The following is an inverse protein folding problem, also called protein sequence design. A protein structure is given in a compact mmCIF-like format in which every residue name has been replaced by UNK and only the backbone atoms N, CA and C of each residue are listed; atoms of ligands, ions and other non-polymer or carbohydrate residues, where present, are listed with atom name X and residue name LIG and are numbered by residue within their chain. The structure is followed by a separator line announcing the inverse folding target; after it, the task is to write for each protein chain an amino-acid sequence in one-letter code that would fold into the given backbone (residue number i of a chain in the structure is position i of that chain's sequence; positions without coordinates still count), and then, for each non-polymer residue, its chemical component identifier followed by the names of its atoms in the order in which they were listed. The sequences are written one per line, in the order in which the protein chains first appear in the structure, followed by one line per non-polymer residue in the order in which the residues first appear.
data_IF_157952613144
#
_entry.id   IF_157952613144
#
_cell.length_a   1.000
_cell.length_b   1.000
_cell.length_c   1.000
_cell.angle_alpha   90.00
_cell.angle_beta   90.00
_cell.angle_gamma   90.00
#
_symmetry.space_group_name_H-M   'P 1'
#
loop_
_entity.id
_entity.type
_entity.pdbx_description
1 polymer ?
#
# COMPACT_ATOMS: atom_id res chain seq x y z
N UNK A 1 -10.66 -11.23 25.26
CA UNK A 1 -8.92 -11.35 24.99
C UNK A 1 -8.45 -11.24 24.02
N UNK A 2 -6.98 -10.89 24.65
CA UNK A 2 -6.19 -9.67 23.40
C UNK A 2 -5.76 -11.11 22.66
N UNK A 3 -5.65 -11.37 21.01
CA UNK A 3 -4.92 -12.01 20.29
C UNK A 3 -3.26 -12.18 20.65
N UNK A 4 -3.02 -13.65 20.45
CA UNK A 4 -2.08 -14.25 20.46
C UNK A 4 -0.94 -13.52 19.60
N UNK A 5 -0.14 -13.06 19.70
CA UNK A 5 0.15 -12.07 18.54
C UNK A 5 1.92 -12.49 18.32
N UNK A 6 2.53 -12.81 17.12
CA UNK A 6 3.33 -13.16 16.71
C UNK A 6 4.05 -11.71 16.01
N UNK A 7 5.98 -11.46 15.98
CA UNK A 7 6.59 -10.40 15.52
C UNK A 7 7.29 -10.67 14.94
N UNK A 8 7.68 -10.27 13.50
CA UNK A 8 8.61 -10.66 12.42
C UNK A 8 9.05 -9.18 11.93
N UNK A 9 10.28 -9.63 11.58
CA UNK A 9 11.14 -8.36 11.37
C UNK A 9 12.40 -8.90 10.64
N UNK A 10 12.91 -7.37 8.91
CA UNK A 10 13.70 -7.54 8.44
C UNK A 10 13.87 -6.27 7.46
N UNK A 11 14.77 -5.70 7.27
CA UNK A 11 16.12 -5.87 6.95
C UNK A 11 17.12 -5.60 7.51
N UNK A 12 17.75 -6.75 7.33
CA UNK A 12 18.87 -7.51 8.54
C UNK A 12 18.70 -6.80 9.90
N UNK A 13 17.08 -6.80 10.14
CA UNK A 13 16.62 -7.43 11.97
C UNK A 13 17.63 -5.87 12.47
N UNK A 14 16.75 -5.05 11.58
CA UNK A 14 16.63 -3.81 12.13
C UNK A 14 18.41 -3.04 12.37
N UNK A 15 18.90 -3.47 11.75
CA UNK A 15 20.34 -3.66 11.45
C UNK A 15 21.73 -3.57 12.91
N UNK A 16 20.96 -4.61 13.72
CA UNK A 16 22.08 -4.97 15.06
C UNK A 16 21.69 -3.91 16.29
N UNK A 17 20.59 -4.04 16.61
CA UNK A 17 20.47 -4.28 18.12
C UNK A 17 21.37 -4.15 19.04
N UNK A 18 21.45 -2.86 19.49
CA UNK A 18 21.62 -2.63 21.04
C UNK A 18 20.53 -2.53 22.02
N UNK A 19 20.35 -3.52 22.27
CA UNK A 19 19.52 -5.14 21.73
C UNK A 19 18.11 -5.42 23.34
N UNK A 20 18.52 -5.08 24.29
CA UNK A 20 17.44 -5.50 25.07
C UNK A 20 15.95 -5.59 24.72
N UNK A 21 15.82 -4.46 24.24
CA UNK A 21 14.00 -3.83 23.94
C UNK A 21 13.50 -4.41 22.85
N UNK A 22 13.86 -4.47 21.68
CA UNK A 22 13.38 -5.01 20.27
C UNK A 22 12.71 -6.94 21.06
N UNK A 23 14.35 -7.26 22.03
CA UNK A 23 14.44 -8.45 22.79
C UNK A 23 13.66 -8.91 23.65
N UNK A 24 12.57 -8.15 24.46
CA UNK A 24 11.70 -8.85 25.26
C UNK A 24 10.26 -8.81 24.11
N UNK A 25 9.98 -8.26 23.11
CA UNK A 25 9.13 -8.60 22.12
C UNK A 25 8.78 -8.90 21.15
N UNK A 26 9.79 -9.62 20.47
CA UNK A 26 9.75 -10.66 19.24
C UNK A 26 9.73 -12.28 20.15
N UNK A 27 10.01 -12.23 21.24
CA UNK A 27 10.74 -13.44 22.10
C UNK A 27 9.10 -14.38 22.28
N UNK A 28 8.43 -14.44 22.21
CA UNK A 28 8.28 -16.18 22.14
C UNK A 28 7.96 -16.50 20.24
N UNK A 29 8.39 -16.33 19.46
CA UNK A 29 8.71 -16.83 18.04
C UNK A 29 7.04 -17.35 17.15
N UNK A 30 7.21 -17.55 16.14
CA UNK A 30 5.87 -17.84 15.84
C UNK A 30 5.58 -18.83 16.43
N UNK A 31 4.46 -18.79 17.37
CA UNK A 31 3.00 -19.46 17.43
C UNK A 31 2.97 -20.17 16.71
N UNK A 32 2.61 -21.23 16.74
CA UNK A 32 1.40 -21.91 16.10
C UNK A 32 0.04 -22.09 15.96
N UNK A 33 -0.40 -20.96 17.19
CA UNK A 33 -1.77 -20.36 17.79
C UNK A 33 -1.37 -18.87 17.60
N UNK A 34 -0.72 -18.53 16.85
CA UNK A 34 -0.82 -17.28 16.57
C UNK A 34 -2.35 -16.49 15.81
N UNK A 35 -3.23 -15.71 15.99
CA UNK A 35 -3.80 -14.75 16.00
C UNK A 35 -3.34 -13.77 14.13
N UNK A 36 -1.96 -12.92 14.86
CA UNK A 36 -1.76 -11.99 14.28
C UNK A 36 -0.29 -12.11 14.60
N UNK A 37 0.12 -11.42 13.13
CA UNK A 37 1.27 -11.33 12.98
C UNK A 37 1.92 -9.59 12.97
N UNK A 38 2.76 -9.20 13.22
CA UNK A 38 2.78 -7.87 13.56
C UNK A 38 4.29 -7.38 12.85
N UNK A 39 4.10 -7.41 11.36
CA UNK A 39 5.67 -7.61 10.63
C UNK A 39 6.03 -5.96 10.11
N UNK A 40 7.47 -5.81 10.74
CA UNK A 40 8.38 -4.84 10.92
C UNK A 40 9.33 -4.74 10.17
N UNK A 41 9.05 -4.39 9.09
CA UNK A 41 9.68 -3.85 7.64
C UNK A 41 10.20 -2.56 7.49
N UNK A 42 11.62 -1.84 6.83
CA UNK A 42 12.21 -0.80 6.55
C UNK A 42 11.61 -0.42 4.94
N UNK A 43 12.25 -1.67 4.22
CA UNK A 43 11.38 -1.38 3.17
C UNK A 43 9.92 -2.80 2.47
N UNK A 44 9.46 -2.30 2.85
CA UNK A 44 7.83 -3.61 1.89
C UNK A 44 8.05 -4.03 0.54
N UNK A 45 8.81 -3.69 0.10
CA UNK A 45 9.58 -4.25 -1.33
C UNK A 45 10.35 -5.09 -1.49
N UNK A 46 11.11 -5.71 -0.34
CA UNK A 46 11.80 -6.35 0.21
C UNK A 46 11.99 -7.72 -0.13
N UNK A 47 12.65 -8.80 -1.03
CA UNK A 47 12.91 -9.92 -1.41
C UNK A 47 12.16 -11.11 -0.21
N UNK A 48 13.21 -11.17 0.96
CA UNK A 48 13.26 -11.93 1.95
C UNK A 48 12.09 -11.41 2.70
N UNK A 49 11.35 -10.33 2.97
CA UNK A 49 10.36 -10.04 3.70
C UNK A 49 9.11 -10.80 2.99
N UNK A 50 9.05 -10.84 1.49
CA UNK A 50 7.98 -12.04 0.63
C UNK A 50 8.13 -12.84 0.84
N UNK A 51 8.97 -13.62 1.09
CA UNK A 51 9.12 -15.37 1.64
C UNK A 51 7.61 -15.78 2.73
N UNK A 52 8.42 -14.67 3.99
CA UNK A 52 7.41 -14.82 5.23
C UNK A 52 5.84 -14.47 4.99
N UNK A 53 5.68 -12.99 4.03
CA UNK A 53 4.16 -12.80 3.56
C UNK A 53 3.51 -13.95 3.18
N UNK A 54 4.13 -14.46 2.45
CA UNK A 54 3.50 -15.76 1.97
C UNK A 54 3.04 -17.42 2.47
N UNK A 55 4.44 -17.82 3.56
CA UNK A 55 3.51 -18.49 4.83
C UNK A 55 2.91 -17.71 5.51
N UNK A 56 2.60 -16.80 5.91
CA UNK A 56 1.72 -16.29 6.93
C UNK A 56 0.23 -16.43 6.12
N UNK A 57 0.04 -16.08 4.37
CA UNK A 57 -0.95 -16.31 3.74
C UNK A 57 -1.11 -17.37 4.36
N UNK A 58 -0.47 -18.30 3.49
CA UNK A 58 -0.58 -19.83 3.71
C UNK A 58 -1.45 -20.51 4.99
N UNK A 59 -0.70 -20.14 5.54
CA UNK A 59 -1.08 -20.10 7.29
C UNK A 59 -2.28 -19.80 7.76
N UNK A 60 -2.49 -18.74 7.08
CA UNK A 60 -4.30 -18.08 7.08
C UNK A 60 -3.90 -16.76 8.35
N UNK A 61 -2.64 -16.21 8.39
CA UNK A 61 -2.23 -15.61 9.93
C UNK A 61 -2.53 -14.40 9.51
N UNK A 62 -3.43 -13.40 9.86
CA UNK A 62 -3.35 -12.23 9.56
C UNK A 62 -2.12 -11.03 9.75
N UNK A 63 -1.55 -10.61 8.96
CA UNK A 63 -0.34 -9.61 8.49
C UNK A 63 0.13 -8.46 8.90
N UNK A 64 -0.25 -7.50 9.82
CA UNK A 64 -0.35 -6.14 10.24
C UNK A 64 1.19 -5.69 9.87
N UNK A 65 1.68 -5.17 8.59
CA UNK A 65 2.90 -3.81 8.07
C UNK A 65 3.09 -2.74 8.84
N UNK A 66 3.94 -2.35 9.05
CA UNK A 66 4.35 -1.58 10.02
C UNK A 66 6.20 -1.15 9.51
N UNK A 67 5.91 0.24 9.02
CA UNK A 67 7.35 1.13 8.50
C UNK A 67 7.40 1.76 9.43
N UNK A 68 8.13 1.82 10.47
CA UNK A 68 8.93 2.95 11.75
C UNK A 68 10.06 3.98 11.28
N UNK A 69 10.49 3.68 10.15
CA UNK A 69 11.51 4.47 9.67
C UNK A 69 10.59 5.53 8.46
N UNK A 70 11.30 6.80 8.58
CA UNK A 70 11.41 7.49 7.13
C UNK A 70 10.52 9.23 8.35
N UNK A 71 10.27 10.09 7.28
CA UNK A 71 9.61 10.91 7.65
C UNK A 71 8.34 10.39 8.40
N UNK A 72 7.21 10.20 8.30
CA UNK A 72 6.17 9.89 8.72
C UNK A 72 6.06 7.63 8.82
N UNK A 73 6.05 7.14 9.98
CA UNK A 73 5.50 5.75 10.41
C UNK A 73 4.82 5.36 9.20
N UNK A 74 4.95 4.20 8.49
CA UNK A 74 3.54 3.98 8.09
C UNK A 74 2.76 2.58 8.75
N UNK A 75 1.83 2.69 8.97
CA UNK A 75 1.34 1.29 9.52
C UNK A 75 0.03 0.97 8.65
N UNK A 76 -0.53 -0.84 8.36
CA UNK A 76 -1.16 -1.02 7.57
C UNK A 76 -0.22 -1.03 6.40
N UNK A 77 -0.97 -2.14 5.58
CA UNK A 77 -2.04 -2.72 5.45
C UNK A 77 -2.13 -3.90 5.96
N UNK A 78 -3.19 -4.58 6.66
CA UNK A 78 -3.74 -6.00 7.14
C UNK A 78 -2.89 -6.92 5.91
N UNK A 79 -2.29 -7.81 5.86
CA UNK A 79 -2.53 -8.81 4.90
C UNK A 79 -2.82 -9.96 4.92
N UNK A 80 -2.77 -10.94 3.89
CA UNK A 80 -3.30 -12.38 4.59
C UNK A 80 -4.77 -12.80 5.47
N UNK A 81 -5.54 -11.37 5.07
CA UNK A 81 -7.20 -11.59 5.16
C UNK A 81 -8.07 -12.02 3.92
N UNK A 82 -9.19 -12.71 4.07
CA UNK A 82 -9.95 -12.57 3.23
C UNK A 82 -10.22 -11.66 1.93
N UNK A 83 -10.03 -11.51 0.47
CA UNK A 83 -10.70 -10.28 -0.08
C UNK A 83 -10.10 -8.92 0.48
N UNK A 84 -8.51 -9.66 1.12
CA UNK A 84 -7.70 -8.55 1.13
C UNK A 84 -6.55 -8.46 0.19
N UNK A 85 -5.63 -7.25 0.21
CA UNK A 85 -4.75 -7.45 -0.58
C UNK A 85 -3.42 -8.36 -0.20
N UNK A 86 -2.64 -9.05 -1.04
CA UNK A 86 -1.28 -9.89 -0.91
C UNK A 86 -0.68 -8.92 -0.95
N UNK A 87 1.04 -9.44 -0.67
CA UNK A 87 2.16 -8.78 -1.03
C UNK A 87 2.28 -8.50 -2.61
N UNK A 88 1.75 -9.43 -3.45
CA UNK A 88 2.27 -8.85 -5.04
C UNK A 88 1.20 -7.58 -4.92
N UNK A 89 -0.38 -7.48 -4.86
CA UNK A 89 -1.08 -6.19 -4.71
C UNK A 89 -0.38 -4.82 -3.88
N UNK A 90 0.75 -4.66 -2.76
CA UNK A 90 1.48 -4.33 -2.34
C UNK A 90 2.47 -3.49 -3.20
N UNK A 91 3.62 -4.72 -4.08
CA UNK A 91 4.09 -4.68 -5.09
C UNK A 91 3.75 -3.77 -6.08
N UNK A 92 2.53 -4.07 -6.65
CA UNK A 92 2.25 -3.15 -7.79
C UNK A 92 1.18 -2.23 -7.50
N UNK A 93 0.85 -1.62 -6.40
CA UNK A 93 1.24 -0.63 -5.56
C UNK A 93 1.97 0.73 -5.64
N UNK A 94 3.13 -0.21 -4.67
CA UNK A 94 3.63 0.98 -4.14
C UNK A 94 5.03 0.94 -6.11
N UNK A 95 5.72 0.26 -6.31
CA UNK A 95 6.62 0.68 -6.89
C UNK A 95 6.66 1.36 -8.33
N UNK A 96 5.28 1.65 -8.41
CA UNK A 96 4.96 2.81 -9.53
C UNK A 96 4.90 3.94 -9.14
N UNK A 97 5.32 3.67 -7.92
CA UNK A 97 4.40 5.19 -7.23
C UNK A 97 6.14 6.02 -6.30
N UNK A 98 7.11 5.17 -6.35
CA UNK A 98 8.61 5.30 -6.25
C UNK A 98 9.65 4.89 -7.63
N UNK A 99 8.98 4.96 -8.36
CA UNK A 99 9.75 5.19 -9.86
C UNK A 99 10.82 5.87 -10.44
N UNK A 100 11.20 6.60 -9.28
CA UNK A 100 12.80 7.12 -9.15
C UNK A 100 13.93 6.52 -8.63
N UNK A 101 13.54 5.73 -7.45
CA UNK A 101 14.15 4.74 -6.59
C UNK A 101 14.14 3.74 -7.41
N UNK A 102 12.99 3.14 -8.26
CA UNK A 102 12.93 1.98 -8.83
C UNK A 102 14.37 2.28 -9.62
N UNK A 103 14.48 2.78 -10.36
CA UNK A 103 15.28 3.60 -11.95
C UNK A 103 16.78 3.51 -11.48
N UNK A 104 16.85 4.28 -10.07
CA UNK A 104 18.26 4.07 -8.86
C UNK A 104 18.99 2.61 -8.88
N UNK A 105 17.49 2.21 -8.50
CA UNK A 105 17.93 0.67 -7.98
C UNK A 105 18.68 -0.05 -8.69
N UNK A 106 17.83 -0.45 -9.82
CA UNK A 106 18.04 -0.94 -10.76
C UNK A 106 19.65 -0.60 -11.37
N UNK A 107 20.16 0.82 -11.64
CA UNK A 107 21.61 0.96 -12.48
C UNK A 107 22.31 0.55 -11.51
N UNK A 108 21.73 0.97 -9.74
CA UNK A 108 23.20 0.35 -9.12
C UNK A 108 22.87 -1.25 -8.66
N UNK A 109 21.79 -1.93 -9.09
CA UNK A 109 22.09 -3.46 -9.29
C UNK A 109 21.34 -3.79 -7.42
N UNK A 110 20.63 -3.01 -7.24
CA UNK A 110 19.81 -2.78 -5.96
C UNK A 110 18.49 -3.35 -5.88
N UNK A 111 17.41 -3.78 -5.62
CA UNK A 111 16.42 -4.30 -5.26
C UNK A 111 15.67 -3.51 -4.27
N UNK A 112 14.42 -3.13 -4.14
CA UNK A 112 13.86 -2.68 -2.81
C UNK A 112 13.40 -0.98 -2.99
N UNK A 113 12.65 -0.18 -2.36
CA UNK A 113 12.47 1.25 -2.22
C UNK A 113 13.35 1.62 -1.49
N UNK A 114 14.01 0.57 -0.61
CA UNK A 114 15.49 1.65 0.16
C UNK A 114 16.53 1.52 -0.77
N UNK A 115 16.40 1.35 -2.31
CA UNK A 115 17.61 1.92 -3.10
C UNK A 115 17.81 3.07 -3.34
N UNK A 116 17.89 3.39 -1.93
CA UNK A 116 18.43 5.20 -1.86
C UNK A 116 18.13 5.84 -2.98
N UNK A 117 17.28 6.68 -2.62
CA UNK A 117 17.18 8.09 -2.72
C UNK A 117 18.29 8.74 -2.38
N UNK A 118 19.37 9.57 -3.28
CA UNK A 118 20.27 10.41 -2.32
C UNK A 118 19.90 11.80 -1.38
N UNK A 119 18.10 12.19 -1.97
CA UNK A 119 17.60 13.13 -1.54
C UNK A 119 17.18 13.08 -0.46
N UNK A 120 17.02 11.92 0.47
CA UNK A 120 16.04 11.77 1.83
C UNK A 120 17.18 10.37 2.35
N UNK A 121 18.06 11.01 3.09
CA UNK A 121 18.05 10.00 4.47
C UNK A 121 17.61 9.57 5.43
N UNK A 122 16.41 8.14 5.28
CA UNK A 122 15.76 8.51 6.25
C UNK A 122 16.38 8.61 7.59
N UNK A 123 15.27 9.51 8.80
CA UNK A 123 15.76 9.19 9.69
C UNK A 123 16.04 8.40 10.48
N UNK A 124 16.68 8.28 11.58
CA UNK A 124 17.24 6.87 12.21
C UNK A 124 15.81 6.67 12.97
N UNK A 125 14.91 5.64 13.19
CA UNK A 125 14.14 5.69 14.19
C UNK A 125 14.57 5.36 15.31
N UNK A 126 14.41 6.17 16.48
CA UNK A 126 14.75 5.65 17.60
C UNK A 126 13.31 4.35 18.29
N UNK A 127 14.20 3.74 19.55
CA UNK A 127 14.06 2.80 20.05
C UNK A 127 12.18 2.96 20.61
N UNK A 128 11.98 4.08 20.62
CA UNK A 128 10.71 4.97 21.40
C UNK A 128 9.75 4.99 20.05
N UNK A 129 9.97 5.13 18.97
CA UNK A 129 9.72 5.58 17.96
C UNK A 129 9.60 4.59 16.76
N UNK A 130 9.95 3.40 17.68
CA UNK A 130 9.59 2.06 16.76
C UNK A 130 8.65 1.33 18.05
N UNK A 131 8.33 1.28 19.03
CA UNK A 131 7.47 1.19 20.41
C UNK A 131 6.21 2.06 19.97
N UNK A 132 6.44 3.33 19.48
CA UNK A 132 5.03 4.28 19.27
C UNK A 132 4.16 3.67 17.95
N UNK A 133 4.99 3.34 17.39
CA UNK A 133 4.66 3.06 15.92
C UNK A 133 3.91 1.50 16.03
N UNK A 134 4.28 1.27 16.54
CA UNK A 134 4.00 -0.63 16.84
C UNK A 134 2.13 -0.62 18.30
N UNK A 135 2.56 0.45 19.07
CA UNK A 135 1.41 0.47 19.69
C UNK A 135 0.44 0.89 19.22
N UNK A 136 0.69 1.86 18.57
CA UNK A 136 -0.52 2.98 17.47
C UNK A 136 -1.08 1.69 16.25
N UNK A 137 0.18 0.57 16.12
CA UNK A 137 -0.84 -0.24 15.03
C UNK A 137 -1.42 -1.39 15.68
N UNK A 138 -1.33 -1.81 17.06
CA UNK A 138 -2.12 -2.67 17.70
C UNK A 138 -3.15 -1.90 18.44
N UNK A 139 -3.35 -0.79 18.71
CA UNK A 139 -4.47 -0.05 19.09
C UNK A 139 -5.64 0.14 17.73
N UNK A 140 -4.90 0.88 16.84
CA UNK A 140 -5.63 0.46 15.76
C UNK A 140 -6.06 -0.58 15.31
N UNK A 141 -5.56 -1.55 15.24
CA UNK A 141 -6.39 -3.00 15.27
C UNK A 141 -7.29 -3.41 15.95
N UNK A 142 -6.42 -3.17 16.86
CA UNK A 142 -7.94 -3.32 18.21
C UNK A 142 -8.92 -2.37 18.43
N UNK A 143 -9.37 -1.10 18.03
CA UNK A 143 -10.18 -0.34 17.75
C UNK A 143 -10.71 -0.23 16.67
N UNK A 144 -10.53 -0.32 15.45
CA UNK A 144 -10.54 -0.24 13.83
C UNK A 144 -9.93 -0.63 13.10
N UNK A 145 -9.85 -2.39 13.02
CA UNK A 145 -9.34 -2.95 12.14
C UNK A 145 -9.54 -2.69 10.60
N UNK A 146 -10.74 -2.08 10.57
CA UNK A 146 -11.07 -1.44 9.00
C UNK A 146 -10.50 -0.73 8.32
N UNK A 147 -10.11 0.11 9.41
CA UNK A 147 -8.63 1.26 8.87
C UNK A 147 -7.60 0.53 8.44
N UNK A 148 -7.31 -0.43 8.95
CA UNK A 148 -6.18 -0.93 8.67
C UNK A 148 -6.34 -2.02 7.38
N UNK A 149 -7.08 -2.41 6.88
CA UNK A 149 -8.10 -2.98 5.89
C UNK A 149 -7.97 -2.42 4.56
N UNK A 150 -6.94 -2.72 3.48
CA UNK A 150 -7.25 -2.61 2.17
C UNK A 150 -6.46 -1.09 2.53
N UNK A 151 -5.65 -0.60 3.42
CA UNK A 151 -5.26 0.82 3.25
C UNK A 151 -3.92 1.01 4.31
N UNK A 152 -2.80 1.70 3.46
CA UNK A 152 -1.91 1.79 3.86
C UNK A 152 -2.12 3.59 4.94
N UNK A 153 -1.62 3.41 5.85
CA UNK A 153 -1.62 4.97 7.09
C UNK A 153 -0.08 5.54 6.72
N UNK A 154 -0.21 7.09 6.79
CA UNK A 154 0.99 7.26 7.69
C UNK A 154 0.34 7.95 8.40
N UNK A 155 1.45 7.91 9.88
CA UNK A 155 1.00 8.71 10.83
C UNK A 155 2.55 9.56 11.08
N UNK A 156 1.08 11.19 11.48
CA UNK A 156 1.77 12.34 11.57
C UNK A 156 2.33 12.41 13.13
N UNK A 157 3.54 12.10 13.89
CA UNK A 157 3.54 11.75 14.96
C UNK A 157 3.06 13.34 16.11
N UNK A 158 3.74 14.02 15.14
CA UNK A 158 3.84 15.46 15.85
C UNK A 158 1.96 15.71 16.07
N UNK A 159 1.28 15.94 15.02
CA UNK A 159 -0.41 16.11 14.73
C UNK A 159 -1.25 15.38 15.54
N UNK A 160 -0.41 13.81 15.44
CA UNK A 160 -1.67 12.96 15.52
C UNK A 160 -2.61 12.70 14.35
N UNK A 161 -2.49 13.47 13.15
CA UNK A 161 -2.88 13.08 12.01
C UNK A 161 -2.63 11.69 10.82
N UNK A 162 -3.60 11.03 11.04
CA UNK A 162 -3.57 9.58 10.09
C UNK A 162 -4.17 10.22 8.50
N UNK A 163 -2.71 9.86 7.66
CA UNK A 163 -3.22 10.40 6.20
C UNK A 163 -3.58 8.65 5.76
N UNK A 164 -4.77 8.91 4.72
CA UNK A 164 -4.96 7.24 4.86
C UNK A 164 -4.73 7.19 3.21
N UNK A 165 -3.81 5.86 3.04
CA UNK A 165 -3.72 6.19 1.33
C UNK A 165 -4.51 3.91 1.02
N UNK A 166 -5.60 4.55 0.29
CA UNK A 166 -5.66 3.10 -0.25
C UNK A 166 -5.39 2.44 -0.86
N UNK A 167 -5.27 0.86 -0.76
CA UNK A 167 -4.78 -0.35 -0.73
C UNK A 167 -5.51 -1.33 -1.06
N UNK A 168 -6.38 -1.46 -2.46
CA UNK A 168 -7.13 -2.29 -2.91
C UNK A 168 -6.43 -3.42 -3.70
N UNK A 169 -7.14 -5.05 -3.73
CA UNK A 169 -6.97 -5.89 -4.48
C UNK A 169 -6.69 -5.58 -5.56
N UNK A 170 -5.29 -5.94 -6.47
CA UNK A 170 -5.22 -5.76 -7.33
C UNK A 170 -6.20 -7.30 -8.50
N UNK A 171 -7.12 -6.72 -9.11
CA UNK A 171 -8.15 -7.87 -9.81
C UNK A 171 -7.03 -9.22 -10.22
N UNK A 172 -6.20 -8.67 -11.11
CA UNK A 172 -5.04 -9.49 -11.91
C UNK A 172 -4.09 -9.81 -11.28
N UNK A 173 -3.87 -9.90 -9.80
CA UNK A 173 -3.06 -10.13 -8.81
C UNK A 173 -2.79 -12.10 -9.02
N UNK A 174 -1.06 -11.90 -9.12
CA UNK A 174 -0.80 -13.32 -9.67
C UNK A 174 -1.07 -14.35 -8.38
N UNK A 175 -1.06 -13.05 -7.27
CA UNK A 175 -1.30 -14.49 -5.36
C UNK A 175 -2.51 -14.02 -5.18
N UNK A 176 -3.33 -13.55 -5.06
CA UNK A 176 -5.01 -13.28 -4.83
C UNK A 176 -5.89 -12.73 -5.72
N UNK A 177 -5.56 -12.51 -6.84
CA UNK A 177 -6.76 -11.73 -7.99
C UNK A 177 -7.05 -13.01 -8.67
N UNK A 178 -8.37 -12.93 -9.43
CA UNK A 178 -8.95 -13.98 -10.57
C UNK A 178 -8.06 -14.15 -11.79
N UNK A 179 -7.37 -15.61 -11.89
CA UNK A 179 -6.49 -15.57 -13.32
C UNK A 179 -7.05 -15.76 -14.62
N UNK A 180 -8.38 -15.20 -14.26
CA UNK A 180 -9.13 -15.43 -15.88
C UNK A 180 -9.17 -13.79 -16.38
N UNK A 181 -9.17 -12.77 -15.09
CA UNK A 181 -8.65 -11.30 -15.58
C UNK A 181 -7.29 -10.80 -16.07
N UNK A 182 -6.30 -11.71 -16.01
CA UNK A 182 -5.21 -11.56 -16.47
C UNK A 182 -5.42 -12.08 -17.97
N UNK A 183 -6.00 -13.00 -18.92
CA UNK A 183 -6.11 -13.34 -19.78
C UNK A 183 -6.85 -12.73 -20.95
N UNK A 184 -7.87 -11.58 -20.24
CA UNK A 184 -8.63 -10.84 -20.98
C UNK A 184 -7.78 -9.78 -21.47
N UNK A 185 -6.20 -9.53 -20.68
CA UNK A 185 -5.68 -8.62 -21.25
C UNK A 185 -4.63 -9.21 -22.56
N UNK A 186 -4.69 -10.27 -22.43
CA UNK A 186 -4.19 -11.46 -23.67
C UNK A 186 -4.49 -11.11 -24.90
N UNK A 187 -5.44 -10.20 -25.05
CA UNK A 187 -6.57 -10.09 -26.25
C UNK A 187 -7.30 -10.87 -26.81
N UNK A 188 -7.84 -11.79 -25.63
CA UNK A 188 -9.28 -12.38 -25.34
C UNK A 188 -10.49 -11.51 -25.87
N UNK A 189 -11.38 -11.50 -26.93
CA UNK A 189 -12.08 -10.62 -27.51
C UNK A 189 -13.03 -10.40 -26.44
N UNK A 190 -13.68 -9.54 -26.33
CA UNK A 190 -14.86 -8.55 -25.39
C UNK A 190 -15.86 -9.25 -25.48
N UNK A 191 -16.42 -10.37 -25.01
CA UNK A 191 -18.24 -10.49 -25.18
C UNK A 191 -18.96 -10.09 -24.50
N UNK A 192 -19.83 -9.50 -25.00
CA UNK A 192 -21.28 -9.23 -23.77
C UNK A 192 -21.02 -7.73 -24.04
N UNK A 193 -21.29 -6.83 -25.07
CA UNK A 193 -21.49 -5.78 -24.75
C UNK A 193 -23.14 -5.05 -25.10
N UNK A 194 -23.60 -4.79 -24.36
CA UNK A 194 -24.84 -4.70 -24.36
C UNK A 194 -25.19 -3.35 -24.55
N UNK A 195 -26.43 -2.82 -24.57
CA UNK A 195 -26.97 -1.22 -25.02
C UNK A 195 -26.61 -0.71 -23.63
N UNK A 196 -26.35 0.47 -23.18
CA UNK A 196 -26.26 1.30 -22.25
C UNK A 196 -27.27 2.25 -21.96
N UNK A 197 -27.81 2.75 -21.42
CA UNK A 197 -28.83 3.98 -21.18
C UNK A 197 -27.78 5.56 -20.24
N UNK A 198 -28.31 6.38 -21.26
CA UNK A 198 -27.04 7.24 -20.71
C UNK A 198 -28.09 8.47 -20.25
N UNK A 199 -27.18 8.77 -18.48
CA UNK A 199 -27.92 9.88 -17.94
C UNK A 199 -27.66 11.21 -18.55
N UNK A 200 -28.09 12.20 -18.52
CA UNK A 200 -28.46 13.44 -19.47
C UNK A 200 -27.97 14.46 -17.64
N UNK A 201 -26.53 14.91 -18.12
CA UNK A 201 -26.05 15.86 -17.25
C UNK A 201 -25.95 17.27 -17.34
N UNK A 202 -26.28 17.76 -18.56
CA UNK A 202 -26.56 19.18 -18.61
C UNK A 202 -24.74 19.28 -19.59
N UNK A 203 -24.20 18.33 -19.52
CA UNK A 203 -22.36 18.76 -19.50
C UNK A 203 -22.37 18.35 -21.34
N UNK A 204 -23.73 17.56 -22.02
CA UNK A 204 -23.78 17.52 -23.27
C UNK A 204 -22.82 16.56 -23.57
N UNK A 205 -22.39 15.42 -22.63
CA UNK A 205 -21.83 14.68 -22.92
C UNK A 205 -22.19 13.02 -22.50
N UNK A 206 -21.85 11.92 -23.39
CA UNK A 206 -22.71 10.50 -23.09
C UNK A 206 -22.00 9.85 -22.39
N UNK A 207 -22.21 10.09 -20.90
CA UNK A 207 -22.31 9.25 -19.64
C UNK A 207 -23.15 7.96 -19.04
N UNK A 208 -22.90 6.60 -18.61
CA UNK A 208 -24.05 6.26 -17.70
C UNK A 208 -23.86 5.92 -16.23
N UNK A 209 -23.30 7.63 -15.92
CA UNK A 209 -23.07 7.53 -14.14
C UNK A 209 -22.56 9.10 -14.73
N UNK A 210 -23.50 9.50 -13.05
CA UNK A 210 -22.60 10.79 -13.29
C UNK A 210 -21.27 11.16 -12.66
N UNK A 211 -21.10 11.96 -13.36
CA UNK A 211 -19.36 12.68 -12.60
C UNK A 211 -19.26 12.45 -11.72
N UNK A 212 -20.12 13.02 -10.51
CA UNK A 212 -19.64 12.87 -8.94
C UNK A 212 -19.19 11.47 -8.51
N UNK A 213 -20.56 10.75 -9.09
CA UNK A 213 -20.48 8.44 -9.08
C UNK A 213 -19.14 8.32 -9.69
N UNK A 214 -18.61 8.69 -10.45
CA UNK A 214 -17.38 8.49 -11.05
C UNK A 214 -16.60 8.80 -10.20
N UNK A 215 -16.60 10.18 -9.96
CA UNK A 215 -15.53 10.56 -9.05
C UNK A 215 -15.12 9.67 -7.78
N UNK A 216 -16.20 9.35 -7.16
CA UNK A 216 -16.37 8.54 -5.70
C UNK A 216 -15.81 7.44 -6.02
N UNK A 217 -15.76 6.64 -7.29
CA UNK A 217 -15.60 5.63 -7.29
C UNK A 217 -14.08 5.37 -7.77
N UNK A 218 -13.28 6.25 -8.27
CA UNK A 218 -12.36 6.75 -8.47
C UNK A 218 -11.44 7.37 -7.45
N UNK A 219 -11.93 7.66 -6.09
CA UNK A 219 -10.98 7.80 -5.22
C UNK A 219 -10.43 7.06 -4.46
N UNK A 220 -10.59 5.46 -4.61
CA UNK A 220 -9.97 4.53 -4.73
C UNK A 220 -8.84 4.49 -5.12
N UNK A 221 -8.54 5.28 -6.21
CA UNK A 221 -7.21 5.07 -7.16
C UNK A 221 -6.43 6.08 -7.40
N UNK A 222 -6.85 7.25 -6.54
CA UNK A 222 -5.86 8.59 -6.02
C UNK A 222 -5.15 8.56 -4.93
N UNK A 223 -3.81 7.82 -5.16
CA UNK A 223 -3.32 8.49 -3.87
C UNK A 223 -1.34 8.76 -4.33
N UNK A 224 -1.07 9.28 -3.58
CA UNK A 224 0.70 9.44 -4.11
C UNK A 224 1.40 8.41 -3.86
N UNK A 225 0.88 7.36 -3.29
CA UNK A 225 1.78 5.89 -2.44
C UNK A 225 1.06 5.20 -3.29
N UNK A 226 -0.13 4.84 -3.19
CA UNK A 226 -0.54 3.29 -3.86
C UNK A 226 -1.80 3.52 -4.90
N UNK A 227 -1.64 4.97 -5.38
CA UNK A 227 -2.83 5.16 -6.43
C UNK A 227 -2.22 4.74 -8.01
N UNK A 228 -2.91 4.50 -8.59
CA UNK A 228 -2.96 4.17 -9.47
C UNK A 228 -2.63 5.56 -10.44
N UNK A 229 -3.41 6.70 -10.08
CA UNK A 229 -3.10 8.72 -10.09
C UNK A 229 -2.79 8.76 -8.83
N UNK A 230 -1.41 9.73 -9.07
CA UNK A 230 -1.36 10.24 -7.73
C UNK A 230 -1.88 11.92 -7.10
N UNK A 231 -2.27 12.42 -8.17
CA UNK A 231 -2.76 13.68 -7.94
C UNK A 231 -3.16 14.09 -9.02
N UNK A 232 -4.27 14.97 -8.64
CA UNK A 232 -5.34 15.84 -9.67
C UNK A 232 -5.34 16.86 -9.39
N UNK A 233 -5.22 17.57 -10.18
CA UNK A 233 -5.06 19.17 -10.04
C UNK A 233 -5.63 19.63 -11.19
N UNK A 234 -6.46 20.90 -10.55
CA UNK A 234 -7.20 22.08 -11.35
C UNK A 234 -5.87 22.79 -11.69
N UNK A 235 -6.32 23.22 -12.75
CA UNK A 235 -5.07 24.17 -13.81
C UNK A 235 -5.82 25.07 -14.27
N UNK A 236 -5.73 26.37 -13.46
CA UNK A 236 -5.86 27.83 -13.79
C UNK A 236 -5.27 27.89 -15.17
N UNK A 237 -6.17 28.72 -15.55
CA UNK A 237 -6.17 29.82 -17.29
C UNK A 237 -6.04 30.52 -17.74
N UNK A 238 -5.51 31.57 -18.10
CA UNK A 238 -5.92 33.06 -17.90
C UNK A 238 -6.60 32.97 -18.92
N UNK A 239 -7.76 34.01 -18.73
CA UNK A 239 -8.78 34.38 -19.76
C UNK A 239 -10.35 33.27 -19.44
N UNK A 240 -9.97 32.17 -18.55
CA UNK A 240 -10.58 30.88 -19.02
C UNK A 240 -11.77 30.59 -18.21
N UNK A 241 -12.02 31.39 -17.49
CA UNK A 241 -13.86 31.29 -16.84
C UNK A 241 -14.70 30.19 -17.64
N UNK A 242 -14.24 30.20 -18.74
CA UNK A 242 -15.15 29.44 -19.29
C UNK A 242 -14.55 27.99 -19.79
N UNK A 243 -12.53 27.73 -19.62
CA UNK A 243 -12.41 26.83 -19.59
C UNK A 243 -12.08 25.81 -18.42
N UNK A 244 -12.30 24.32 -17.94
CA UNK A 244 -11.82 23.48 -17.20
C UNK A 244 -10.61 22.87 -17.28
N UNK A 245 -9.97 23.42 -16.91
CA UNK A 245 -8.18 22.20 -16.97
C UNK A 245 -8.34 21.53 -15.70
N UNK A 246 -7.68 20.36 -15.87
CA UNK A 246 -7.34 19.35 -14.81
C UNK A 246 -6.17 18.51 -14.96
N UNK A 247 -4.62 18.69 -14.48
CA UNK A 247 -4.11 17.62 -15.07
C UNK A 247 -4.10 16.67 -13.57
N UNK A 248 -3.58 15.26 -14.29
CA UNK A 248 -3.84 13.98 -13.41
C UNK A 248 -1.77 13.20 -13.79
N UNK A 249 -1.31 12.96 -12.55
CA UNK A 249 -0.43 12.63 -12.44
C UNK A 249 -0.49 11.22 -12.50
N UNK A 250 -0.02 10.29 -13.01
CA UNK A 250 0.10 8.88 -12.79
C UNK A 250 1.31 8.12 -12.97
N UNK A 251 0.85 7.04 -11.71
CA UNK A 251 2.29 6.47 -11.06
C UNK A 251 2.41 5.63 -12.19
N UNK A 252 3.97 5.89 -12.16
CA UNK A 252 4.93 5.07 -13.46
C UNK A 252 4.33 3.57 -13.73
N UNK A 253 4.40 3.35 -15.22
CA UNK A 253 3.83 1.95 -15.64
C UNK A 253 5.14 1.03 -15.18
N UNK A 254 5.47 0.47 -14.02
CA UNK A 254 6.58 -0.53 -14.13
C UNK A 254 6.11 -1.83 -15.38
N UNK A 255 7.31 -2.26 -15.60
CA UNK A 255 7.21 -3.29 -16.54
C UNK A 255 6.64 -4.25 -15.54
N UNK A 256 5.51 -5.04 -15.72
CA UNK A 256 5.95 -6.73 -15.26
C UNK A 256 6.22 -7.61 -15.81
N UNK A 257 7.31 -7.62 -15.19
CA UNK A 257 8.25 -8.50 -15.68
C UNK A 257 8.31 -9.93 -14.28
#
# INVERSE_FOLDING_TARGET
MAPRTLVVATDKELHDLGTEALARWALSRVDDGAELALVVADDWLDASLGECLDDLRDRRVPALLVRPRGELPWVGTLLAVEGGPCRHCLRARLRPNHAVEEHLGRRLGRDGLDGSSPAKVPLPATATSIADALDRALDLYLTDRNLLTRRLLRLDRSTGRLEIHPLEPVPGCPGCGEPRIRRFWDGERVEGLTPQTTVKDGDGGFRTILVGETLAVLETALSPLTGVIRSVERRAVAGGERVHVTSAAYATPGRYS
#
